data_IF_119549860495
#
_entry.id   IF_119549860495
#
_cell.length_a   1.000
_cell.length_b   1.000
_cell.length_c   1.000
_cell.angle_alpha   90.00
_cell.angle_beta   90.00
_cell.angle_gamma   90.00
#
_symmetry.space_group_name_H-M   'P 1'
#
loop_
_entity.id
_entity.type
_entity.pdbx_description
1 polymer ?
#
# COMPACT_ATOMS: atom_id res chain seq x y z
N UNK A 1 1.76 -28.45 31.37
CA UNK A 1 0.86 -27.10 32.09
C UNK A 1 1.94 -26.80 33.65
N UNK A 2 2.45 -25.59 33.05
CA UNK A 2 3.24 -24.65 33.98
C UNK A 2 2.02 -23.54 34.81
N UNK A 3 1.65 -23.91 36.38
CA UNK A 3 0.69 -23.05 37.18
C UNK A 3 1.57 -22.06 37.75
N UNK A 4 1.18 -21.00 37.47
CA UNK A 4 1.99 -19.90 38.12
C UNK A 4 1.66 -19.13 39.16
N UNK A 5 0.70 -19.92 39.80
CA UNK A 5 0.13 -19.61 41.35
C UNK A 5 0.75 -19.96 42.24
N UNK A 6 1.59 -21.35 42.08
CA UNK A 6 2.65 -21.95 43.23
C UNK A 6 3.76 -20.92 43.58
N UNK A 7 4.10 -20.35 42.74
CA UNK A 7 5.76 -19.13 42.93
C UNK A 7 5.35 -17.77 43.35
N UNK A 8 4.02 -17.73 43.62
CA UNK A 8 3.72 -16.50 43.88
C UNK A 8 2.89 -16.39 45.66
N UNK A 9 2.97 -17.96 45.66
CA UNK A 9 2.86 -17.88 47.52
C UNK A 9 3.85 -18.16 48.58
N UNK A 10 5.13 -18.55 48.00
CA UNK A 10 6.35 -18.48 48.62
C UNK A 10 6.65 -17.32 48.24
N UNK A 11 6.49 -16.16 48.13
CA UNK A 11 7.11 -14.96 48.09
C UNK A 11 7.18 -14.18 48.93
N UNK A 12 5.78 -14.31 48.95
CA UNK A 12 4.88 -13.70 50.13
C UNK A 12 4.85 -14.10 51.79
N UNK A 13 5.48 -14.54 52.52
CA UNK A 13 5.36 -15.45 53.63
C UNK A 13 6.87 -15.43 54.19
N UNK A 14 7.68 -14.73 53.55
CA UNK A 14 9.29 -14.50 54.62
C UNK A 14 10.08 -13.43 54.60
N UNK A 15 8.82 -12.36 55.12
CA UNK A 15 9.45 -11.05 55.65
C UNK A 15 8.70 -10.41 57.06
N UNK A 16 9.21 -11.30 57.87
CA UNK A 16 9.23 -10.41 59.50
C UNK A 16 10.51 -10.55 60.24
N UNK A 17 11.25 -9.31 60.37
CA UNK A 17 12.16 -9.26 61.62
C UNK A 17 13.70 -9.39 61.40
N UNK A 18 14.16 -7.70 60.97
CA UNK A 18 15.10 -7.09 61.67
C UNK A 18 16.37 -6.57 61.21
N UNK A 19 16.56 -5.13 61.65
CA UNK A 19 17.67 -4.71 61.64
C UNK A 19 18.34 -3.96 60.19
N UNK A 20 18.29 -2.35 61.03
CA UNK A 20 19.67 -1.49 60.24
C UNK A 20 19.57 -0.89 58.63
N UNK A 21 19.58 0.29 58.53
CA UNK A 21 18.98 1.54 58.08
C UNK A 21 20.50 1.52 57.05
N UNK A 22 20.55 1.72 55.63
CA UNK A 22 21.59 2.14 54.87
C UNK A 22 20.83 2.21 53.42
N UNK A 23 20.62 4.01 53.50
CA UNK A 23 20.25 4.62 52.19
C UNK A 23 21.11 4.30 51.21
N UNK A 24 20.31 3.31 50.46
CA UNK A 24 20.63 3.56 48.73
C UNK A 24 19.69 4.38 48.11
N UNK A 25 20.04 5.17 47.62
CA UNK A 25 18.98 5.99 46.69
C UNK A 25 19.31 5.65 45.18
N UNK A 26 18.64 4.44 45.29
CA UNK A 26 17.74 4.05 44.15
C UNK A 26 17.42 5.18 43.24
N UNK A 27 18.00 5.70 42.17
CA UNK A 27 17.18 6.63 41.31
C UNK A 27 16.33 6.21 40.62
N UNK A 28 14.99 7.07 40.79
CA UNK A 28 13.72 6.24 40.09
C UNK A 28 14.18 5.81 38.55
N UNK A 29 13.46 4.74 38.48
CA UNK A 29 13.32 4.04 36.89
C UNK A 29 12.84 5.27 36.63
N UNK A 30 12.89 5.57 35.63
CA UNK A 30 12.28 6.44 34.57
C UNK A 30 11.02 5.99 34.33
N UNK A 31 9.93 5.75 34.45
CA UNK A 31 8.51 5.54 34.08
C UNK A 31 8.49 6.20 32.42
N UNK A 32 8.66 5.09 31.58
CA UNK A 32 8.67 6.31 30.09
C UNK A 32 7.29 6.31 30.14
N UNK A 33 6.78 7.46 30.07
CA UNK A 33 5.66 8.42 29.61
C UNK A 33 4.87 7.04 28.45
N UNK A 34 3.51 6.69 29.03
CA UNK A 34 2.31 5.96 28.59
C UNK A 34 2.52 6.48 26.97
N UNK A 35 3.40 6.22 26.05
CA UNK A 35 2.87 6.32 24.92
C UNK A 35 1.35 6.45 24.14
N UNK A 36 1.23 7.96 24.29
CA UNK A 36 -0.55 7.79 23.90
C UNK A 36 -0.62 7.95 22.70
N UNK A 37 -0.90 6.75 22.38
CA UNK A 37 -0.73 6.04 21.01
C UNK A 37 -2.23 7.18 20.86
N UNK A 38 -2.83 7.63 19.22
CA UNK A 38 -3.76 8.62 18.95
C UNK A 38 -4.40 7.42 17.95
N UNK A 39 -4.15 6.06 18.02
CA UNK A 39 -4.10 5.34 17.00
C UNK A 39 -5.89 4.73 17.52
N UNK A 40 -7.02 4.77 16.79
CA UNK A 40 -7.97 4.39 17.11
C UNK A 40 -8.59 3.29 16.15
N UNK A 41 -9.29 2.22 16.74
CA UNK A 41 -9.77 1.05 16.11
C UNK A 41 -10.96 1.42 15.82
N UNK A 42 -12.15 1.25 14.81
CA UNK A 42 -13.20 2.18 14.27
C UNK A 42 -13.85 0.59 14.14
N UNK A 43 -15.40 0.59 14.12
CA UNK A 43 -16.04 -0.30 13.41
C UNK A 43 -16.18 0.20 11.76
N UNK A 44 -16.74 -0.94 10.92
CA UNK A 44 -16.90 -0.83 9.53
C UNK A 44 -17.79 0.48 9.62
N UNK A 45 -18.69 0.35 10.31
CA UNK A 45 -19.91 1.16 9.96
C UNK A 45 -19.47 2.82 10.10
N UNK A 46 -18.46 3.19 10.61
CA UNK A 46 -17.83 4.24 10.70
C UNK A 46 -16.78 4.86 9.23
N UNK A 47 -15.89 3.74 8.97
CA UNK A 47 -14.69 3.95 7.97
C UNK A 47 -15.81 4.05 6.46
N UNK A 48 -16.64 3.06 6.55
CA UNK A 48 -17.51 3.65 5.47
C UNK A 48 -18.06 4.72 5.12
N UNK A 49 -17.94 5.82 6.22
CA UNK A 49 -18.44 7.37 6.40
C UNK A 49 -17.23 7.93 5.45
N UNK A 50 -15.94 7.66 5.63
CA UNK A 50 -15.22 8.05 4.72
C UNK A 50 -14.39 7.37 3.83
N UNK A 51 -15.35 6.69 3.09
CA UNK A 51 -14.87 6.08 1.92
C UNK A 51 -16.28 5.93 0.98
N UNK A 52 -15.70 6.05 -0.48
CA UNK A 52 -16.92 6.37 -1.32
C UNK A 52 -17.55 4.56 -1.95
N UNK A 53 -18.95 4.52 -2.65
CA UNK A 53 -19.29 3.28 -3.22
C UNK A 53 -18.65 3.52 -4.63
N UNK A 54 -18.55 2.36 -4.68
CA UNK A 54 -18.11 2.65 -6.33
C UNK A 54 -19.95 2.54 -7.52
N UNK A 55 -20.44 2.35 -7.03
CA UNK A 55 -21.66 2.50 -7.87
C UNK A 55 -21.89 3.85 -7.81
N UNK A 56 -21.88 4.94 -6.83
CA UNK A 56 -22.01 6.06 -6.73
C UNK A 56 -21.30 6.97 -8.41
N UNK A 57 -21.70 7.84 -8.38
CA UNK A 57 -21.18 8.71 -8.89
C UNK A 57 -21.33 10.02 -8.60
N UNK A 58 -20.08 11.06 -8.64
CA UNK A 58 -19.67 12.06 -8.36
C UNK A 58 -19.45 13.09 -9.26
N UNK A 59 -20.58 14.18 -9.18
CA UNK A 59 -20.93 15.12 -10.84
C UNK A 59 -21.06 14.17 -12.30
N UNK A 60 -21.79 13.09 -12.21
CA UNK A 60 -21.63 12.31 -13.28
C UNK A 60 -20.36 11.27 -13.40
N UNK A 61 -19.45 11.12 -12.89
CA UNK A 61 -17.96 10.20 -13.06
C UNK A 61 -18.00 9.17 -12.02
N UNK A 62 -17.92 8.09 -12.36
CA UNK A 62 -17.82 6.87 -11.95
C UNK A 62 -16.43 7.25 -11.18
N UNK A 63 -16.15 6.79 -9.95
CA UNK A 63 -15.25 6.84 -8.66
C UNK A 63 -14.38 5.56 -8.19
N UNK A 64 -13.09 5.96 -9.05
CA UNK A 64 -12.02 4.91 -8.64
C UNK A 64 -11.46 5.17 -7.63
N UNK A 65 -10.96 4.08 -7.23
CA UNK A 65 -9.56 4.28 -5.89
C UNK A 65 -8.99 2.89 -5.57
N UNK A 66 -8.93 2.99 -4.33
CA UNK A 66 -8.13 1.80 -3.33
C UNK A 66 -9.40 1.29 -2.36
N UNK A 67 -9.72 -0.39 -2.99
CA UNK A 67 -10.56 -0.68 -2.44
C UNK A 67 -10.02 -1.06 -1.18
N UNK A 68 -10.92 -0.64 0.43
CA UNK A 68 -10.44 -0.98 1.63
C UNK A 68 -11.41 -1.60 2.34
N UNK A 69 -12.73 -1.85 1.68
CA UNK A 69 -14.18 -2.31 2.27
C UNK A 69 -15.05 -3.15 1.25
N UNK A 70 -15.81 -4.25 1.45
CA UNK A 70 -17.00 -4.42 0.52
C UNK A 70 -17.97 -5.29 1.69
N UNK A 71 -19.17 -5.10 1.22
CA UNK A 71 -20.29 -5.81 1.55
C UNK A 71 -21.03 -6.86 0.41
N UNK A 72 -22.31 -7.14 0.77
CA UNK A 72 -22.57 -8.48 -0.02
C UNK A 72 -23.07 -7.67 -1.54
N UNK A 73 -23.39 -6.29 -1.21
CA UNK A 73 -24.03 -5.72 -2.41
C UNK A 73 -22.71 -4.56 -2.81
N UNK A 74 -21.93 -4.10 -2.38
CA UNK A 74 -20.82 -2.90 -2.35
C UNK A 74 -19.35 -2.85 -2.39
N UNK A 75 -18.69 -2.23 -2.88
CA UNK A 75 -17.48 -1.97 -2.63
C UNK A 75 -17.19 -0.38 -2.34
N UNK A 76 -16.79 -0.47 -1.43
CA UNK A 76 -16.13 0.74 -0.94
C UNK A 76 -14.43 1.38 -1.19
N UNK A 77 -13.86 2.13 -1.85
CA UNK A 77 -12.85 2.84 -2.29
C UNK A 77 -12.78 4.29 -1.28
N UNK A 78 -10.83 4.24 -1.01
CA UNK A 78 -10.36 5.60 -1.00
C UNK A 78 -10.42 5.86 -2.04
N UNK A 79 -10.57 7.13 -3.01
CA UNK A 79 -10.66 7.59 -3.64
C UNK A 79 -9.92 9.51 -3.89
N UNK A 80 -8.98 9.25 -2.84
CA UNK A 80 -8.96 10.36 -2.40
C UNK A 80 -7.06 10.06 -3.55
N UNK A 81 -6.08 11.61 -3.86
CA UNK A 81 -4.97 11.49 -4.28
C UNK A 81 -3.49 11.06 -3.39
N UNK A 82 -4.36 10.11 -2.68
CA UNK A 82 -3.24 9.84 -1.68
C UNK A 82 -2.61 8.55 -2.28
N UNK A 83 -1.28 8.37 -1.67
CA UNK A 83 -0.50 7.09 -2.76
C UNK A 83 -0.25 5.77 -1.05
N UNK A 84 -1.24 4.81 -1.67
CA UNK A 84 -1.18 3.63 -0.71
C UNK A 84 -0.21 2.54 -0.78
N UNK A 85 0.35 2.09 0.51
CA UNK A 85 1.13 1.30 0.44
C UNK A 85 0.51 -0.15 1.42
N UNK A 86 0.55 -1.36 0.35
CA UNK A 86 -0.25 -2.38 0.41
C UNK A 86 1.25 -3.54 1.21
N UNK A 87 1.33 -3.63 2.60
CA UNK A 87 2.08 -4.67 3.32
C UNK A 87 1.14 -5.91 3.40
N UNK A 88 2.23 -6.96 3.23
CA UNK A 88 2.19 -8.36 3.04
C UNK A 88 3.16 -9.40 2.70
N UNK A 89 3.32 -10.90 3.31
CA UNK A 89 4.16 -11.97 2.98
C UNK A 89 3.93 -12.55 1.81
N UNK A 90 4.97 -13.07 0.59
CA UNK A 90 5.04 -13.86 0.15
C UNK A 90 3.75 -14.65 0.24
N UNK A 91 2.93 -14.99 -0.65
CA UNK A 91 2.19 -15.68 -0.45
C UNK A 91 0.47 -15.46 0.06
N UNK A 92 0.84 -14.13 0.69
CA UNK A 92 -0.32 -13.45 1.11
C UNK A 92 -1.71 -13.02 0.22
N UNK A 93 -1.67 -13.34 -0.86
CA UNK A 93 -2.41 -13.14 -2.18
C UNK A 93 -2.40 -11.55 -2.31
N UNK A 94 -1.49 -10.37 -2.03
CA UNK A 94 -2.13 -9.28 -2.59
C UNK A 94 -2.25 -8.93 -4.20
N UNK A 95 -1.69 -9.65 -4.40
CA UNK A 95 -1.95 -9.38 -6.71
C UNK A 95 -3.42 -9.53 -6.46
N UNK A 96 -4.14 -11.08 -5.67
CA UNK A 96 -5.14 -11.12 -5.77
C UNK A 96 -6.26 -10.57 -5.19
N UNK A 97 -6.01 -10.28 -4.28
CA UNK A 97 -7.38 -9.51 -2.65
C UNK A 97 -7.18 -8.06 -3.06
N UNK A 98 -6.55 -7.43 -3.30
CA UNK A 98 -6.02 -6.21 -3.24
C UNK A 98 -5.62 -5.60 -5.24
N UNK A 99 -4.66 -5.97 -5.47
CA UNK A 99 -4.33 -5.17 -7.21
C UNK A 99 -5.01 -5.71 -8.08
N UNK A 100 -5.86 -7.17 -8.37
CA UNK A 100 -7.19 -7.47 -9.22
C UNK A 100 -8.03 -6.52 -9.37
N UNK A 101 -8.79 -6.49 -8.07
CA UNK A 101 -9.88 -5.70 -7.28
C UNK A 101 -9.47 -4.66 -8.12
N UNK A 102 -8.62 -3.47 -7.76
CA UNK A 102 -8.37 -2.36 -7.86
C UNK A 102 -8.09 -2.03 -9.40
N UNK A 103 -7.39 -3.41 -10.28
CA UNK A 103 -7.51 -3.03 -11.41
C UNK A 103 -8.56 -3.01 -12.36
N UNK A 104 -9.60 -3.50 -11.80
CA UNK A 104 -11.02 -3.52 -12.60
C UNK A 104 -11.84 -2.61 -11.39
N UNK A 105 -12.27 -1.95 -10.50
CA UNK A 105 -12.41 -0.88 -9.97
C UNK A 105 -11.77 0.52 -11.20
N UNK A 106 -10.44 0.85 -11.51
CA UNK A 106 -10.20 1.50 -11.76
C UNK A 106 -10.05 1.63 -13.50
N UNK A 107 -10.78 0.13 -13.94
CA UNK A 107 -11.18 -0.41 -15.26
C UNK A 107 -12.37 0.52 -15.91
N UNK A 108 -13.53 0.16 -14.20
CA UNK A 108 -15.07 0.75 -14.62
C UNK A 108 -15.08 2.06 -14.19
N UNK A 109 -13.85 2.83 -13.62
CA UNK A 109 -13.93 3.96 -13.35
C UNK A 109 -13.19 4.69 -14.62
N UNK A 110 -12.82 4.30 -16.07
CA UNK A 110 -12.39 4.75 -17.13
C UNK A 110 -10.89 5.37 -16.65
N UNK A 111 -9.99 5.27 -15.71
CA UNK A 111 -8.93 5.56 -15.54
C UNK A 111 -8.04 4.51 -15.95
N UNK A 112 -7.03 5.93 -16.54
CA UNK A 112 -5.67 5.37 -16.98
C UNK A 112 -4.85 4.38 -16.03
N UNK A 113 -4.03 3.46 -15.81
CA UNK A 113 -3.35 2.49 -15.64
C UNK A 113 -1.68 2.74 -15.80
N UNK A 114 -0.82 2.58 -14.58
CA UNK A 114 0.87 1.79 -15.92
C UNK A 114 0.95 0.70 -14.23
N UNK A 115 1.20 -0.36 -14.19
CA UNK A 115 1.26 -1.57 -13.94
C UNK A 115 2.31 -2.02 -14.22
N UNK A 116 3.51 -2.16 -12.70
CA UNK A 116 4.59 -2.97 -12.95
C UNK A 116 4.56 -4.47 -12.54
N UNK A 117 4.71 -5.32 -13.94
CA UNK A 117 3.64 -6.69 -13.35
C UNK A 117 5.14 -7.93 -13.71
N UNK A 118 5.97 -8.47 -13.10
CA UNK A 118 7.19 -9.07 -12.87
C UNK A 118 6.88 -10.09 -13.46
N UNK A 119 5.37 -10.91 -13.42
CA UNK A 119 4.98 -12.10 -13.20
C UNK A 119 4.13 -12.69 -14.49
N UNK A 120 3.77 -11.19 -15.26
CA UNK A 120 2.63 -10.90 -15.91
C UNK A 120 1.54 -11.94 -15.86
N UNK A 121 1.39 -11.41 -13.87
CA UNK A 121 -0.25 -12.24 -13.34
C UNK A 121 -1.08 -11.50 -13.73
N UNK A 122 -1.45 -10.13 -13.30
CA UNK A 122 -1.85 -9.10 -13.51
C UNK A 122 -2.53 -9.07 -15.09
N UNK A 123 -1.51 -8.69 -15.95
CA UNK A 123 -1.70 -8.53 -17.61
C UNK A 123 -2.37 -9.49 -17.94
N UNK A 124 -2.17 -11.07 -17.86
CA UNK A 124 -2.61 -12.03 -18.21
C UNK A 124 -3.92 -12.78 -17.80
N UNK A 125 -4.67 -11.94 -16.72
CA UNK A 125 -6.06 -11.74 -16.06
C UNK A 125 -6.78 -10.27 -16.65
N UNK A 126 -6.63 -9.70 -16.62
CA UNK A 126 -7.13 -8.08 -17.15
C UNK A 126 -7.08 -7.47 -18.26
N UNK A 127 -6.34 -7.65 -18.85
CA UNK A 127 -5.82 -6.67 -20.35
C UNK A 127 -7.12 -7.53 -21.46
N UNK A 128 -7.26 -8.69 -21.62
CA UNK A 128 -8.33 -9.25 -22.88
C UNK A 128 -10.28 -8.60 -22.17
N UNK A 129 -10.03 -8.51 -20.80
CA UNK A 129 -11.23 -7.51 -19.82
C UNK A 129 -11.39 -5.82 -20.19
N UNK A 130 -10.21 -5.41 -19.86
CA UNK A 130 -9.99 -3.70 -19.96
C UNK A 130 -10.07 -3.77 -21.76
N UNK A 131 -9.38 -4.11 -22.61
CA UNK A 131 -9.43 -4.30 -23.85
C UNK A 131 -11.09 -3.96 -24.81
N UNK A 132 -11.85 -4.84 -23.94
CA UNK A 132 -13.40 -4.84 -24.60
C UNK A 132 -14.04 -4.01 -23.98
N UNK A 133 -13.70 -3.07 -22.51
CA UNK A 133 -13.84 -1.90 -22.16
C UNK A 133 -13.38 -1.11 -23.20
N UNK A 134 -12.79 -1.07 -23.89
CA UNK A 134 -12.36 0.36 -24.61
C UNK A 134 -11.13 0.60 -24.30
N UNK A 135 -10.34 0.12 -23.83
CA UNK A 135 -8.65 0.80 -23.38
C UNK A 135 -7.74 -0.30 -24.10
N UNK A 136 -6.89 0.90 -24.75
CA UNK A 136 -5.48 0.42 -25.31
C UNK A 136 -4.37 0.20 -24.01
N UNK A 137 -4.15 -1.56 -24.34
CA UNK A 137 -3.14 -1.83 -23.57
C UNK A 137 -1.82 -1.94 -24.28
N UNK A 138 -0.70 -1.53 -23.56
CA UNK A 138 0.71 -1.37 -24.39
C UNK A 138 1.55 -1.88 -23.34
N UNK A 139 2.10 -3.12 -23.53
CA UNK A 139 2.84 -3.56 -23.14
C UNK A 139 5.01 -3.35 -23.12
N UNK A 140 5.39 -3.20 -22.20
CA UNK A 140 6.49 -2.88 -22.31
C UNK A 140 7.29 -3.80 -21.59
N UNK A 141 8.22 -5.00 -22.47
CA UNK A 141 8.38 -6.30 -21.67
C UNK A 141 9.87 -6.44 -22.09
N UNK A 142 10.50 -6.59 -21.03
CA UNK A 142 12.09 -6.35 -20.56
C UNK A 142 12.54 -7.68 -20.81
N UNK A 143 11.49 -8.64 -20.41
CA UNK A 143 11.89 -9.95 -20.57
C UNK A 143 11.79 -10.95 -21.51
N UNK A 144 11.02 -10.69 -22.70
CA UNK A 144 11.37 -10.76 -23.99
C UNK A 144 11.00 -9.31 -24.77
N UNK A 145 11.88 -9.10 -25.06
CA UNK A 145 12.01 -7.73 -26.24
C UNK A 145 11.29 -7.75 -27.24
N UNK A 146 11.41 -8.99 -27.79
CA UNK A 146 10.64 -9.46 -29.32
C UNK A 146 9.40 -9.56 -28.92
N UNK A 147 8.48 -9.67 -27.77
CA UNK A 147 7.06 -9.72 -27.86
C UNK A 147 6.62 -8.06 -26.86
N UNK A 148 5.93 -7.57 -27.69
CA UNK A 148 5.30 -6.26 -27.06
C UNK A 148 5.70 -4.98 -27.50
N UNK A 149 6.01 -3.90 -26.75
CA UNK A 149 6.10 -2.30 -27.59
C UNK A 149 7.30 -2.68 -27.23
N UNK A 150 8.07 -1.57 -28.15
CA UNK A 150 9.45 -1.32 -28.00
C UNK A 150 9.49 0.17 -27.30
N UNK A 151 10.46 0.14 -26.18
CA UNK A 151 10.15 1.38 -25.74
C UNK A 151 12.01 1.81 -25.64
N UNK A 152 12.23 2.81 -26.23
CA UNK A 152 13.37 4.12 -26.41
C UNK A 152 13.82 4.60 -25.42
N UNK A 153 13.92 4.91 -24.06
CA UNK A 153 14.09 5.62 -22.84
C UNK A 153 14.91 6.91 -23.87
N UNK A 154 16.10 6.58 -25.47
CA UNK A 154 16.55 8.13 -25.35
C UNK A 154 15.69 8.68 -26.52
N UNK A 155 14.70 7.94 -26.63
CA UNK A 155 13.91 8.84 -28.05
C UNK A 155 13.39 10.31 -27.37
N UNK A 156 13.11 10.61 -26.63
CA UNK A 156 13.12 12.22 -25.69
C UNK A 156 13.63 13.08 -26.39
N UNK A 157 15.25 12.71 -25.28
CA UNK A 157 16.09 13.56 -25.35
C UNK A 157 17.09 13.93 -26.86
N UNK A 158 16.98 12.56 -27.63
CA UNK A 158 17.48 12.66 -29.15
C UNK A 158 16.79 13.41 -29.95
N UNK A 159 15.37 13.40 -29.48
CA UNK A 159 14.22 14.64 -30.21
C UNK A 159 14.18 16.13 -29.96
N UNK A 160 14.73 16.28 -28.64
CA UNK A 160 15.13 17.62 -28.15
C UNK A 160 16.63 18.07 -28.78
N UNK A 161 17.26 17.08 -28.98
CA UNK A 161 18.68 17.94 -29.50
C UNK A 161 18.42 17.80 -30.82
N UNK A 162 17.52 17.26 -31.47
CA UNK A 162 17.46 17.66 -32.91
C UNK A 162 16.67 18.59 -33.62
N UNK A 163 15.86 19.35 -32.44
CA UNK A 163 15.09 20.19 -32.36
C UNK A 163 15.76 21.45 -32.13
N UNK A 164 17.09 21.17 -31.10
CA UNK A 164 18.16 22.58 -31.22
C UNK A 164 18.15 22.55 -29.58
N UNK A 165 16.86 21.97 -28.49
CA UNK A 165 16.79 22.44 -27.38
C UNK A 165 18.23 21.41 -26.34
N UNK A 166 19.08 21.70 -26.69
CA UNK A 166 20.36 21.25 -26.38
C UNK A 166 21.08 21.05 -24.31
N UNK A 167 19.80 22.06 -23.38
CA UNK A 167 19.62 21.70 -22.50
C UNK A 167 18.65 20.90 -21.92
N UNK A 168 18.21 21.28 -22.42
CA UNK A 168 16.70 19.97 -22.24
C UNK A 168 17.15 18.42 -22.62
N UNK A 169 17.49 18.53 -24.03
CA UNK A 169 18.65 16.97 -23.92
C UNK A 169 19.00 16.41 -23.19
N UNK A 170 20.00 16.81 -22.46
CA UNK A 170 21.17 16.80 -21.74
C UNK A 170 20.76 16.49 -20.32
N UNK A 171 20.00 17.65 -19.60
CA UNK A 171 19.41 17.03 -18.38
C UNK A 171 18.07 15.86 -19.00
N UNK A 172 17.37 15.60 -19.43
CA UNK A 172 16.62 14.46 -19.39
C UNK A 172 17.84 13.62 -19.48
N UNK A 173 18.61 13.09 -20.43
CA UNK A 173 19.70 11.82 -20.36
C UNK A 173 20.48 11.89 -19.28
N UNK A 174 20.84 12.78 -18.06
CA UNK A 174 20.94 12.29 -17.17
C UNK A 174 20.09 12.14 -15.98
N UNK A 175 18.75 12.45 -16.24
CA UNK A 175 17.88 11.91 -15.56
C UNK A 175 17.40 10.34 -15.58
N UNK A 176 17.74 9.98 -16.51
CA UNK A 176 17.88 8.66 -17.21
C UNK A 176 18.70 8.09 -16.44
N UNK A 177 20.39 8.25 -16.68
CA UNK A 177 21.28 8.09 -16.04
C UNK A 177 21.62 7.85 -14.68
N UNK A 178 21.20 8.77 -13.87
CA UNK A 178 20.97 8.51 -12.46
C UNK A 178 20.29 7.56 -11.56
#
# INVERSE_FOLDING_TARGET
>A
MFNSEKINREILNNEDTSGKKTKLTKKPFYMVSPINNESKIEEKNKIKEYLHDIKESVSGEIIGGVPLLYDDASVYVDAQDSHSLIIGATGSKKTRLVVLPMVKILGYAEESMIICDPKAEVYKRTACALEKEGYKIEVVNFRNPSVGECWNPLEIPYRLFCLGDIDRACEFVNDIAT
#
